data_IF_811254715434
#
_entry.id   IF_811254715434
#
_cell.length_a   1.000
_cell.length_b   1.000
_cell.length_c   1.000
_cell.angle_alpha   90.00
_cell.angle_beta   90.00
_cell.angle_gamma   90.00
#
_symmetry.space_group_name_H-M   'P 1'
#
loop_
_entity.id
_entity.type
_entity.pdbx_description
1 polymer ?
#
# COMPACT_ATOMS: atom_id res chain seq x y z
N UNK A 1 -5.94 -14.80 2.82
CA UNK A 1 -5.90 -16.17 2.35
C UNK A 1 -4.14 -16.66 2.96
N UNK A 2 -4.38 -18.14 3.15
CA UNK A 2 -2.92 -18.88 3.78
C UNK A 2 -2.22 -19.56 2.85
N UNK A 3 -0.79 -19.57 2.49
CA UNK A 3 -0.11 -20.08 1.61
C UNK A 3 1.63 -20.30 2.24
N UNK A 4 1.79 -22.16 2.19
CA UNK A 4 3.02 -22.17 2.52
C UNK A 4 3.78 -22.13 1.56
N UNK A 5 5.03 -21.65 1.46
CA UNK A 5 6.03 -21.24 0.10
C UNK A 5 7.10 -21.92 0.70
N UNK A 6 8.12 -22.92 0.18
CA UNK A 6 9.31 -23.03 -0.14
C UNK A 6 10.20 -22.10 -1.08
N UNK A 7 10.52 -21.28 -0.18
CA UNK A 7 12.22 -20.24 -0.74
C UNK A 7 12.92 -21.58 -1.30
N UNK A 8 13.38 -21.93 -2.22
CA UNK A 8 14.03 -23.22 -2.90
C UNK A 8 14.36 -23.09 -3.94
N UNK A 9 14.08 -21.65 -4.94
CA UNK A 9 14.55 -21.72 -6.23
C UNK A 9 16.62 -22.39 -6.64
N UNK A 10 15.36 -22.78 -7.67
CA UNK A 10 17.27 -23.99 -8.27
C UNK A 10 17.62 -24.53 -7.19
N UNK A 11 16.62 -25.14 -6.08
CA UNK A 11 17.55 -26.23 -4.98
C UNK A 11 18.31 -25.30 -4.10
N UNK A 12 18.50 -24.04 -4.12
CA UNK A 12 19.12 -23.07 -3.51
C UNK A 12 18.33 -22.60 -2.13
N UNK A 13 18.63 -22.77 -0.84
CA UNK A 13 18.05 -22.41 0.18
C UNK A 13 18.39 -21.51 0.03
N UNK A 14 16.92 -19.98 -0.02
CA UNK A 14 17.40 -18.37 -0.17
C UNK A 14 16.46 -18.19 1.05
N UNK A 15 15.71 -18.75 2.11
CA UNK A 15 14.72 -18.62 2.91
C UNK A 15 15.87 -17.03 3.88
N UNK A 16 17.12 -17.28 4.62
CA UNK A 16 17.81 -16.17 5.25
C UNK A 16 17.72 -15.02 4.05
N UNK A 17 18.44 -14.78 2.62
CA UNK A 17 18.76 -13.86 2.34
C UNK A 17 17.39 -13.21 1.79
N UNK A 18 16.29 -13.94 1.34
CA UNK A 18 14.69 -13.16 0.96
C UNK A 18 14.03 -12.83 2.26
N UNK A 19 13.98 -13.20 3.65
CA UNK A 19 13.65 -12.54 4.52
C UNK A 19 14.38 -11.22 5.53
N UNK A 20 15.58 -11.71 4.87
CA UNK A 20 16.79 -10.68 5.78
C UNK A 20 16.04 -9.16 4.77
N UNK A 21 16.04 -9.32 3.20
CA UNK A 21 15.40 -8.49 2.55
C UNK A 21 14.10 -7.89 2.99
N UNK A 22 13.42 -8.94 3.88
CA UNK A 22 12.05 -8.56 3.69
C UNK A 22 11.05 -9.03 2.61
N UNK A 23 11.84 -9.77 1.56
CA UNK A 23 11.16 -10.33 0.72
C UNK A 23 10.71 -12.25 0.59
N UNK A 24 9.41 -12.33 0.08
CA UNK A 24 9.52 -13.74 -1.05
C UNK A 24 9.64 -13.56 -2.40
N UNK A 25 10.24 -14.54 -2.54
CA UNK A 25 10.40 -15.18 -4.21
C UNK A 25 9.65 -16.06 -4.65
N UNK A 26 9.30 -16.60 -6.08
CA UNK A 26 9.05 -17.70 -6.98
C UNK A 26 10.49 -18.09 -7.56
N UNK A 27 10.91 -18.98 -8.15
CA UNK A 27 11.69 -19.33 -9.30
C UNK A 27 10.47 -18.85 -10.53
N UNK A 28 11.70 -19.40 -11.76
CA UNK A 28 10.87 -19.25 -13.10
C UNK A 28 11.92 -17.53 -13.25
N UNK A 29 12.85 -16.99 -12.73
CA UNK A 29 13.24 -15.64 -12.84
C UNK A 29 12.97 -15.34 -14.93
N UNK A 30 13.37 -16.17 -15.86
CA UNK A 30 13.55 -15.95 -17.23
C UNK A 30 12.26 -15.83 -17.73
N UNK A 31 10.95 -16.27 -16.82
CA UNK A 31 9.66 -15.90 -17.63
C UNK A 31 9.20 -14.58 -17.83
N UNK A 32 9.60 -13.44 -16.84
CA UNK A 32 8.93 -12.41 -17.13
C UNK A 32 7.58 -11.87 -17.14
N UNK A 33 6.86 -12.18 -16.12
CA UNK A 33 5.46 -12.81 -16.64
C UNK A 33 5.38 -12.31 -15.25
N UNK A 34 5.65 -10.71 -14.84
CA UNK A 34 4.63 -9.65 -13.57
C UNK A 34 3.93 -9.24 -14.12
N UNK A 35 3.75 -8.42 -15.20
CA UNK A 35 2.66 -7.38 -16.21
C UNK A 35 1.57 -8.19 -15.77
N UNK A 36 0.28 -7.85 -15.14
CA UNK A 36 -0.54 -8.02 -14.36
C UNK A 36 -1.97 -8.05 -16.18
N UNK A 37 -1.50 -7.33 -16.90
CA UNK A 37 -2.41 -7.50 -18.33
C UNK A 37 -2.50 -9.07 -18.73
N UNK A 38 -1.32 -10.03 -18.29
CA UNK A 38 -0.89 -11.43 -18.83
C UNK A 38 -2.24 -12.48 -18.38
N UNK A 39 -2.84 -13.62 -19.39
CA UNK A 39 -3.86 -14.12 -19.04
C UNK A 39 -2.83 -15.56 -18.48
N UNK A 40 -3.19 -16.53 -17.89
CA UNK A 40 -2.92 -17.31 -17.22
C UNK A 40 -2.29 -18.88 -18.59
N UNK A 41 -2.54 -18.03 -19.95
CA UNK A 41 -2.66 -18.90 -20.93
C UNK A 41 -0.92 -18.31 -21.40
N UNK A 42 -1.01 -16.89 -21.21
CA UNK A 42 0.14 -16.43 -21.69
C UNK A 42 0.89 -16.93 -20.46
N UNK A 43 1.38 -16.99 -19.73
CA UNK A 43 1.68 -17.38 -18.27
C UNK A 43 3.05 -18.40 -18.56
N UNK A 44 1.55 -19.64 -18.95
CA UNK A 44 1.53 -20.90 -19.34
C UNK A 44 2.72 -21.17 -20.74
N UNK A 45 2.88 -20.34 -22.10
CA UNK A 45 3.47 -20.25 -22.95
C UNK A 45 4.76 -19.47 -22.70
N UNK A 46 4.66 -18.84 -22.02
CA UNK A 46 6.32 -17.60 -21.82
C UNK A 46 7.26 -18.97 -20.72
N UNK A 47 6.24 -19.67 -19.88
CA UNK A 47 7.29 -20.48 -19.11
C UNK A 47 7.73 -21.58 -19.61
N UNK A 48 6.63 -22.10 -21.02
CA UNK A 48 7.34 -23.41 -22.22
C UNK A 48 8.51 -22.61 -22.72
N UNK A 49 8.08 -21.40 -23.30
CA UNK A 49 8.81 -21.06 -24.33
C UNK A 49 10.64 -20.46 -23.74
N UNK A 50 10.82 -20.44 -21.86
CA UNK A 50 11.77 -19.91 -21.53
C UNK A 50 12.16 -22.00 -21.21
N UNK A 51 11.79 -22.24 -20.37
CA UNK A 51 11.63 -23.83 -19.64
C UNK A 51 11.36 -25.35 -20.44
N UNK A 52 12.05 -25.20 -22.05
CA UNK A 52 11.43 -26.23 -22.62
C UNK A 52 11.49 -27.69 -21.93
N UNK A 53 12.32 -28.36 -21.29
CA UNK A 53 12.52 -29.40 -20.41
C UNK A 53 11.33 -29.27 -19.57
N UNK A 54 10.85 -28.35 -18.69
CA UNK A 54 9.92 -28.78 -18.39
C UNK A 54 8.43 -29.56 -19.06
N UNK A 55 8.43 -28.73 -19.65
CA UNK A 55 7.10 -29.54 -20.46
C UNK A 55 7.52 -30.56 -21.15
N UNK A 56 8.56 -31.19 -21.60
CA UNK A 56 9.35 -32.45 -21.68
C UNK A 56 9.41 -33.43 -20.48
N UNK A 57 9.22 -32.74 -19.57
CA UNK A 57 9.22 -33.69 -17.94
C UNK A 57 7.37 -33.48 -17.70
N UNK A 58 6.68 -32.90 -18.00
CA UNK A 58 5.06 -33.04 -18.24
C UNK A 58 4.62 -32.42 -17.11
N UNK A 59 5.83 -31.32 -16.42
CA UNK A 59 5.63 -30.40 -15.07
C UNK A 59 5.19 -28.71 -15.58
N UNK A 60 4.90 -28.34 -16.88
CA UNK A 60 4.50 -27.41 -17.16
C UNK A 60 3.34 -27.16 -16.47
N UNK A 61 1.96 -27.63 -16.70
CA UNK A 61 0.89 -27.25 -15.67
C UNK A 61 1.21 -26.91 -14.34
N UNK A 62 2.27 -27.41 -13.57
CA UNK A 62 2.10 -27.44 -12.41
C UNK A 62 3.19 -25.80 -11.83
N UNK A 63 3.95 -25.87 -12.64
CA UNK A 63 4.66 -24.77 -12.55
C UNK A 63 3.70 -23.42 -12.87
N UNK A 64 3.25 -23.50 -14.09
CA UNK A 64 2.21 -22.59 -14.65
C UNK A 64 1.28 -21.74 -13.12
N UNK A 65 0.78 -23.12 -12.40
CA UNK A 65 0.06 -22.79 -11.47
C UNK A 65 0.71 -22.22 -10.02
N UNK A 66 2.07 -22.74 -9.96
CA UNK A 66 2.83 -22.23 -8.79
C UNK A 66 3.05 -20.36 -9.48
N UNK A 67 3.51 -20.07 -10.64
CA UNK A 67 3.86 -18.98 -10.73
C UNK A 67 2.18 -18.00 -10.89
N UNK A 68 1.32 -18.97 -11.56
CA UNK A 68 -0.14 -17.73 -11.29
C UNK A 68 -0.80 -17.02 -10.09
N UNK A 69 -0.51 -18.48 -8.79
CA UNK A 69 -0.92 -18.14 -7.64
C UNK A 69 0.26 -17.00 -6.70
N UNK A 70 1.34 -17.36 -7.37
CA UNK A 70 2.08 -16.18 -6.66
C UNK A 70 2.00 -14.87 -6.94
N UNK A 71 1.90 -14.63 -8.59
CA UNK A 71 1.27 -13.57 -9.31
C UNK A 71 0.09 -13.08 -9.15
N UNK A 72 -1.28 -13.92 -8.62
CA UNK A 72 -2.65 -13.11 -9.28
C UNK A 72 -3.53 -13.53 -7.85
N UNK A 73 -3.05 -14.98 -7.54
CA UNK A 73 -4.14 -15.64 -6.19
C UNK A 73 -3.35 -14.67 -4.78
N UNK A 74 -2.21 -14.28 -4.95
CA UNK A 74 -1.66 -13.98 -3.78
C UNK A 74 -1.53 -12.39 -3.77
N UNK A 75 -2.87 -12.05 -2.44
CA UNK A 75 -3.41 -10.55 -2.13
C UNK A 75 -2.41 -10.04 -1.57
N UNK A 76 -2.21 -8.33 -1.23
CA UNK A 76 -1.39 -7.80 -0.09
C UNK A 76 -2.60 -8.22 0.96
N UNK A 77 -2.00 -8.43 1.98
CA UNK A 77 -2.70 -8.82 3.47
C UNK A 77 -2.51 -10.15 3.87
N UNK A 78 -2.22 -10.85 2.79
CA UNK A 78 -2.54 -12.51 3.01
C UNK A 78 -1.24 -13.29 3.70
N UNK A 79 -1.11 -14.31 4.54
CA UNK A 79 -0.71 -14.89 5.15
C UNK A 79 0.53 -16.18 4.47
N UNK A 80 1.76 -15.66 4.50
CA UNK A 80 2.50 -16.56 3.62
C UNK A 80 2.96 -17.49 5.25
N UNK A 81 3.51 -18.63 4.99
CA UNK A 81 4.25 -19.74 5.71
C UNK A 81 5.10 -19.96 4.53
N UNK A 82 6.83 -19.57 5.39
CA UNK A 82 7.68 -20.12 5.03
C UNK A 82 8.57 -21.07 6.06
N UNK A 83 8.59 -22.13 5.67
CA UNK A 83 9.21 -23.50 6.35
C UNK A 83 10.81 -23.88 6.31
N UNK A 84 11.66 -23.58 7.15
CA UNK A 84 12.94 -23.77 7.06
C UNK A 84 13.59 -24.51 8.04
N UNK A 85 13.67 -26.00 7.39
CA UNK A 85 13.97 -26.96 8.61
C UNK A 85 13.05 -27.28 9.59
N UNK A 86 13.40 -27.38 11.03
CA UNK A 86 12.21 -27.02 11.93
C UNK A 86 11.86 -25.56 12.24
N UNK A 87 12.44 -24.48 11.69
CA UNK A 87 11.61 -23.21 11.95
C UNK A 87 10.41 -23.22 11.00
N UNK A 88 9.59 -22.39 11.48
CA UNK A 88 8.54 -21.98 10.60
C UNK A 88 8.49 -20.07 10.62
N UNK A 89 8.63 -19.53 9.39
CA UNK A 89 8.22 -18.08 9.61
C UNK A 89 6.81 -17.85 9.18
N UNK A 90 5.91 -17.05 9.53
CA UNK A 90 4.81 -16.68 9.18
C UNK A 90 4.94 -15.20 8.97
N UNK A 91 4.72 -14.65 7.71
CA UNK A 91 4.61 -13.22 6.91
C UNK A 91 3.79 -12.95 6.42
N UNK A 92 3.22 -11.58 6.38
CA UNK A 92 2.35 -10.61 5.72
C UNK A 92 3.15 -10.40 4.33
N UNK A 93 1.75 -10.27 3.41
CA UNK A 93 2.51 -9.63 1.96
C UNK A 93 1.70 -8.54 2.27
N UNK A 94 2.63 -7.20 2.11
CA UNK A 94 2.78 -5.61 1.80
C UNK A 94 2.81 -5.31 0.17
N UNK A 95 3.18 -6.21 -0.30
CA UNK A 95 3.66 -5.47 -1.94
C UNK A 95 3.02 -5.98 -2.63
N UNK A 96 2.85 -5.71 -3.95
CA UNK A 96 2.53 -6.42 -5.50
C UNK A 96 3.99 -7.08 -6.12
N UNK A 97 3.95 -7.97 -6.51
CA UNK A 97 4.89 -8.93 -7.62
C UNK A 97 5.83 -7.67 -8.22
N UNK A 98 6.96 -8.12 -8.05
CA UNK A 98 8.18 -6.85 -8.67
C UNK A 98 8.88 -7.89 -9.14
N UNK A 99 9.61 -7.39 -10.65
CA UNK A 99 10.64 -8.30 -11.58
C UNK A 99 11.99 -7.54 -10.89
N UNK A 100 12.97 -8.12 -10.23
CA UNK A 100 14.34 -7.71 -10.14
C UNK A 100 15.04 -8.03 -11.33
N UNK A 101 15.47 -7.54 -13.00
CA UNK A 101 15.77 -8.08 -13.79
C UNK A 101 17.69 -8.63 -13.57
N UNK A 102 18.34 -7.62 -12.08
CA UNK A 102 19.85 -8.10 -11.55
C UNK A 102 19.50 -9.37 -11.16
N UNK A 103 18.51 -10.29 -10.17
CA UNK A 103 18.54 -11.45 -9.44
C UNK A 103 18.47 -12.33 -10.35
N UNK A 104 18.08 -12.32 -12.08
CA UNK A 104 17.92 -13.72 -12.89
C UNK A 104 19.37 -14.41 -12.50
N UNK A 105 20.59 -14.15 -12.88
CA UNK A 105 21.90 -14.88 -13.04
C UNK A 105 22.08 -14.51 -11.53
N UNK A 106 21.73 -13.75 -10.76
CA UNK A 106 22.33 -14.33 -9.15
C UNK A 106 22.16 -14.94 -8.70
N UNK A 107 20.62 -15.24 -8.23
CA UNK A 107 20.09 -16.29 -7.54
C UNK A 107 18.45 -17.13 -7.86
N UNK A 108 18.27 -16.68 -9.00
CA UNK A 108 17.09 -17.23 -9.75
C UNK A 108 15.68 -16.48 -8.98
N UNK A 109 15.66 -15.16 -8.59
CA UNK A 109 15.13 -15.01 -7.40
C UNK A 109 14.30 -13.72 -8.19
N UNK A 110 14.12 -13.33 -9.28
CA UNK A 110 13.70 -11.95 -10.12
C UNK A 110 12.43 -12.08 -10.46
N UNK A 111 11.87 -12.77 -9.46
CA UNK A 111 10.16 -12.78 -9.16
C UNK A 111 9.91 -12.51 -7.90
N UNK A 112 9.73 -11.58 -7.13
CA UNK A 112 9.80 -11.41 -5.57
C UNK A 112 8.34 -10.92 -5.09
N UNK A 113 7.93 -10.43 -3.89
CA UNK A 113 6.77 -9.60 -3.17
C UNK A 113 7.63 -9.32 -2.19
N UNK A 114 7.24 -7.88 -1.58
CA UNK A 114 7.70 -7.36 -0.19
C UNK A 114 6.90 -8.17 0.75
N UNK A 115 7.22 -9.01 2.19
CA UNK A 115 6.67 -9.15 2.94
C UNK A 115 7.05 -8.82 4.45
N UNK A 116 6.43 -8.44 5.69
CA UNK A 116 6.43 -8.29 6.76
C UNK A 116 6.31 -9.42 7.68
N UNK A 117 7.36 -9.78 8.81
CA UNK A 117 7.21 -10.80 9.76
C UNK A 117 6.17 -10.21 10.71
N UNK A 118 5.23 -11.61 10.75
CA UNK A 118 3.83 -11.69 11.80
C UNK A 118 4.62 -12.33 13.28
N UNK A 119 5.51 -13.05 13.45
CA UNK A 119 6.38 -13.02 14.26
C UNK A 119 7.58 -13.02 14.77
N UNK A 120 8.19 -12.03 15.83
CA UNK A 120 9.08 -11.86 16.17
C UNK A 120 10.45 -12.68 15.35
N UNK A 121 9.93 -14.06 15.66
CA UNK A 121 11.37 -14.62 15.65
C UNK A 121 10.63 -16.01 14.70
N UNK A 122 10.84 -16.87 14.79
CA UNK A 122 10.22 -18.37 13.35
C UNK A 122 9.63 -19.35 14.62
N UNK A 123 8.79 -20.14 14.66
CA UNK A 123 8.14 -20.89 15.51
C UNK A 123 8.58 -21.98 15.03
N UNK A 124 8.97 -22.70 16.37
CA UNK A 124 9.48 -23.93 16.25
C UNK A 124 8.11 -25.05 15.60
N UNK A 125 8.45 -25.89 14.77
CA UNK A 125 7.72 -27.10 13.82
C UNK A 125 6.81 -27.78 14.80
N UNK A 126 7.17 -28.22 16.17
CA UNK A 126 6.86 -29.37 17.27
C UNK A 126 5.93 -28.14 17.92
N UNK A 127 5.78 -26.80 17.52
CA UNK A 127 4.83 -26.23 18.73
C UNK A 127 3.71 -25.35 17.68
N UNK A 128 3.55 -25.81 16.42
CA UNK A 128 2.25 -25.77 15.67
C UNK A 128 1.47 -27.21 15.98
N UNK A 129 0.41 -26.34 15.83
CA UNK A 129 -0.95 -27.12 15.85
C UNK A 129 -0.69 -28.43 15.18
N UNK A 130 -1.31 -29.73 15.09
CA UNK A 130 -1.43 -30.80 14.49
C UNK A 130 -1.96 -30.46 13.05
N UNK A 131 -2.93 -29.45 13.11
CA UNK A 131 -3.61 -29.60 11.67
C UNK A 131 -2.62 -28.93 10.87
N UNK A 132 -2.02 -27.49 11.20
CA UNK A 132 -1.02 -26.73 10.44
C UNK A 132 0.01 -27.61 10.24
N UNK A 133 0.89 -28.40 11.07
CA UNK A 133 1.94 -29.12 10.91
C UNK A 133 1.79 -30.15 9.93
N UNK A 134 0.75 -30.97 10.15
CA UNK A 134 0.58 -31.80 8.69
C UNK A 134 0.75 -31.57 7.56
N UNK A 135 0.06 -30.24 7.11
CA UNK A 135 -0.23 -29.40 5.66
C UNK A 135 1.10 -29.07 5.79
N UNK A 136 2.06 -28.62 6.23
CA UNK A 136 4.18 -28.68 6.06
C UNK A 136 4.23 -29.95 5.57
N UNK A 137 4.32 -30.12 5.16
CA UNK A 137 4.77 -31.88 4.72
C UNK A 137 4.52 -31.64 3.11
N UNK A 138 5.42 -30.87 2.23
CA UNK A 138 4.94 -31.04 0.80
C UNK A 138 5.49 -31.92 0.22
N UNK A 139 5.10 -32.79 -0.45
CA UNK A 139 5.91 -34.01 -1.07
C UNK A 139 6.02 -33.30 -2.15
N UNK A 140 7.32 -32.29 -2.50
CA UNK A 140 7.41 -32.14 -3.97
C UNK A 140 6.70 -30.80 -4.53
N UNK A 141 6.38 -30.30 -3.90
CA UNK A 141 5.21 -28.77 -4.05
C UNK A 141 5.97 -27.58 -3.75
N UNK A 142 6.25 -26.52 -4.39
CA UNK A 142 6.22 -25.32 -3.92
C UNK A 142 5.58 -24.63 -3.07
N UNK A 143 4.28 -24.72 -3.79
CA UNK A 143 3.48 -24.32 -2.81
C UNK A 143 1.87 -25.19 -2.72
N UNK A 144 1.04 -24.77 -1.88
CA UNK A 144 0.01 -25.25 -2.06
C UNK A 144 -1.64 -23.93 -1.33
N UNK A 145 -2.74 -24.13 -1.19
CA UNK A 145 -4.06 -23.30 -0.43
C UNK A 145 -3.55 -24.05 0.65
N UNK A 146 -3.94 -23.32 1.62
CA UNK A 146 -4.03 -23.62 3.02
C UNK A 146 -5.41 -23.55 3.30
N UNK A 147 -6.40 -22.91 2.69
CA UNK A 147 -7.91 -22.88 2.88
C UNK A 147 -8.54 -23.97 3.74
N UNK A 148 -8.21 -25.26 3.57
CA UNK A 148 -8.63 -25.85 4.71
C UNK A 148 -7.88 -25.99 6.15
N UNK A 149 -6.76 -25.33 6.51
CA UNK A 149 -6.46 -24.85 7.99
C UNK A 149 -6.31 -23.70 8.08
N UNK A 150 -7.23 -22.28 7.42
CA UNK A 150 -7.26 -20.72 7.40
C UNK A 150 -7.32 -20.80 8.97
N UNK A 151 -7.88 -21.30 9.45
CA UNK A 151 -9.00 -20.58 10.54
C UNK A 151 -8.06 -20.99 11.64
N UNK A 152 -7.22 -22.29 11.62
CA UNK A 152 -6.93 -22.65 12.86
C UNK A 152 -4.87 -21.69 12.58
N UNK A 153 -4.39 -21.63 11.40
CA UNK A 153 -3.40 -20.44 11.68
C UNK A 153 -3.90 -18.97 12.08
N UNK A 154 -4.77 -18.81 11.47
CA UNK A 154 -5.46 -17.19 12.04
C UNK A 154 -5.57 -17.17 13.70
N UNK A 155 -6.19 -18.09 13.80
CA UNK A 155 -6.21 -18.56 15.85
C UNK A 155 -4.74 -18.95 16.25
N UNK A 156 -3.79 -19.80 15.46
CA UNK A 156 -2.56 -19.66 16.54
C UNK A 156 -1.92 -18.69 16.39
N UNK A 157 -2.28 -17.45 15.43
CA UNK A 157 -1.01 -15.97 15.38
C UNK A 157 -2.18 -15.39 16.29
N UNK A 158 -2.84 -15.15 17.01
CA UNK A 158 -4.11 -14.85 17.82
C UNK A 158 -4.58 -13.65 17.07
N UNK A 159 -4.27 -13.64 15.81
CA UNK A 159 -4.68 -12.95 14.52
C UNK A 159 -6.64 -12.49 14.41
N UNK A 160 -7.21 -13.44 15.25
CA UNK A 160 -8.63 -13.91 15.19
C UNK A 160 -9.75 -12.39 15.29
N UNK A 161 -9.28 -11.60 16.78
CA UNK A 161 -9.66 -10.65 17.32
C UNK A 161 -9.35 -9.44 16.57
N UNK A 162 -8.28 -8.92 15.80
CA UNK A 162 -7.90 -8.00 15.41
C UNK A 162 -8.11 -8.13 13.73
N UNK A 163 -8.24 -9.15 13.30
CA UNK A 163 -8.39 -9.24 11.86
C UNK A 163 -10.31 -9.64 11.55
N UNK A 164 -10.91 -10.12 12.21
CA UNK A 164 -12.05 -10.35 12.56
C UNK A 164 -12.94 -9.08 12.25
N UNK A 165 -12.41 -8.25 13.26
CA UNK A 165 -13.31 -6.73 13.49
C UNK A 165 -12.55 -5.83 12.67
N UNK A 166 -11.75 -6.24 12.07
CA UNK A 166 -10.86 -4.65 11.02
C UNK A 166 -11.86 -5.48 9.68
N UNK A 167 -12.35 -7.08 8.83
CA UNK A 167 -12.56 -7.17 8.22
C UNK A 167 -14.52 -6.93 8.23
N UNK A 168 -14.55 -7.30 9.50
CA UNK A 168 -16.33 -6.95 9.40
C UNK A 168 -16.47 -5.72 9.72
N UNK A 169 -16.00 -4.25 10.29
CA UNK A 169 -15.38 -3.22 10.09
C UNK A 169 -15.72 -2.87 8.51
N UNK A 170 -14.53 -3.48 7.88
CA UNK A 170 -14.34 -2.98 6.65
C UNK A 170 -15.74 -3.10 5.54
N UNK A 171 -16.05 -4.33 5.65
CA UNK A 171 -17.16 -5.36 4.66
C UNK A 171 -18.20 -4.02 5.46
N UNK A 172 -18.93 -3.84 6.51
CA UNK A 172 -19.83 -3.06 6.72
C UNK A 172 -19.97 -1.85 6.38
N UNK A 173 -18.47 -0.85 6.90
CA UNK A 173 -18.17 0.35 5.60
C UNK A 173 -18.46 0.14 4.32
N UNK A 174 -17.86 -1.00 3.56
CA UNK A 174 -18.08 -1.02 1.93
C UNK A 174 -19.67 -0.93 1.76
N UNK A 175 -20.33 -1.68 2.70
CA UNK A 175 -21.53 -1.71 2.24
C UNK A 175 -22.26 -0.24 2.88
N UNK A 176 -22.02 0.48 3.68
CA UNK A 176 -22.16 1.81 3.98
C UNK A 176 -21.87 2.72 3.13
N UNK A 177 -20.70 2.50 2.66
CA UNK A 177 -20.39 3.34 1.01
C UNK A 177 -21.00 3.16 -0.03
N UNK A 178 -21.33 1.68 -0.37
CA UNK A 178 -22.29 1.23 -1.18
C UNK A 178 -23.30 1.40 -1.43
N UNK A 179 -24.27 1.28 0.11
CA UNK A 179 -25.14 2.39 -0.17
C UNK A 179 -25.59 4.36 -0.09
N UNK A 180 -24.50 4.97 -0.32
CA UNK A 180 -24.49 6.29 0.18
C UNK A 180 -23.82 7.11 -1.16
N UNK A 181 -23.61 6.19 -1.68
CA UNK A 181 -22.88 6.51 -3.42
C UNK A 181 -24.10 6.60 -4.19
N UNK A 182 -25.13 7.03 -4.33
CA UNK A 182 -26.51 7.08 -5.09
C UNK A 182 -25.52 7.96 -6.45
N UNK A 183 -25.52 7.42 -7.67
CA UNK A 183 -24.68 8.38 -8.96
C UNK A 183 -24.66 9.27 -9.07
N UNK A 184 -24.00 10.33 -8.93
CA UNK A 184 -23.52 11.54 -9.79
C UNK A 184 -23.01 11.63 -11.09
N UNK A 185 -23.93 12.45 -11.97
CA UNK A 185 -23.13 12.60 -13.22
C UNK A 185 -22.01 13.38 -12.81
N UNK A 186 -20.94 13.54 -12.85
CA UNK A 186 -19.93 14.91 -13.68
C UNK A 186 -19.92 15.26 -14.37
N UNK A 187 -20.01 16.14 -15.13
CA UNK A 187 -20.44 17.18 -16.58
C UNK A 187 -18.55 17.76 -16.98
N UNK A 188 -18.61 17.46 -18.07
CA UNK A 188 -17.25 17.87 -18.75
C UNK A 188 -16.31 18.96 -18.54
N UNK A 189 -17.63 20.06 -18.41
CA UNK A 189 -17.10 21.49 -18.46
C UNK A 189 -16.78 21.94 -17.04
N UNK A 190 -16.77 21.60 -16.05
CA UNK A 190 -16.13 21.65 -14.72
C UNK A 190 -14.46 21.45 -14.54
N UNK A 191 -13.92 20.55 -14.80
CA UNK A 191 -12.66 20.39 -14.54
C UNK A 191 -11.46 21.46 -14.90
N UNK A 192 -11.96 22.22 -16.01
CA UNK A 192 -11.21 23.60 -16.58
C UNK A 192 -11.28 24.87 -15.17
N UNK A 193 -12.41 25.06 -14.72
CA UNK A 193 -12.68 26.03 -13.81
C UNK A 193 -12.00 25.72 -12.29
N UNK A 194 -11.93 24.45 -12.58
CA UNK A 194 -11.81 24.01 -11.07
C UNK A 194 -9.78 23.99 -11.16
N UNK A 195 -9.51 23.91 -11.96
CA UNK A 195 -8.17 24.04 -12.10
C UNK A 195 -7.48 25.70 -11.79
N UNK A 196 -8.22 26.42 -12.48
CA UNK A 196 -8.22 27.81 -13.05
C UNK A 196 -7.76 28.54 -11.24
N UNK A 197 -9.08 27.72 -10.15
CA UNK A 197 -9.71 28.01 -9.43
C UNK A 197 -8.40 27.88 -8.24
N UNK A 198 -7.79 26.13 -8.15
CA UNK A 198 -6.80 25.67 -7.41
C UNK A 198 -5.54 27.15 -7.36
N UNK A 199 -5.04 27.21 -8.76
CA UNK A 199 -3.88 28.17 -8.88
C UNK A 199 -4.37 29.94 -8.43
N UNK A 200 -5.14 30.01 -8.30
CA UNK A 200 -5.52 31.37 -7.95
C UNK A 200 -5.53 31.12 -5.80
N UNK A 201 -5.78 30.13 -5.65
CA UNK A 201 -5.65 30.01 -4.20
C UNK A 201 -4.42 29.57 -3.93
N UNK A 202 -3.87 28.53 -4.48
CA UNK A 202 -2.18 28.50 -4.15
C UNK A 202 -1.43 29.98 -4.43
N UNK A 203 -1.69 30.82 -5.75
CA UNK A 203 -0.95 32.03 -5.54
C UNK A 203 -1.03 33.02 -4.55
N UNK A 204 -2.09 33.23 -4.30
CA UNK A 204 -2.75 34.13 -3.01
C UNK A 204 -2.26 33.15 -1.52
N UNK A 205 -2.31 32.07 -1.46
CA UNK A 205 -1.35 31.82 -0.56
C UNK A 205 0.14 31.66 0.22
N UNK A 206 0.91 31.60 -1.13
CA UNK A 206 2.11 32.00 -1.09
C UNK A 206 2.60 33.15 -0.27
N UNK A 207 1.71 34.51 -1.45
CA UNK A 207 1.71 35.68 -1.49
C UNK A 207 1.36 35.82 0.47
N UNK A 208 0.27 35.67 0.85
CA UNK A 208 -0.09 35.77 2.66
C UNK A 208 1.24 34.72 3.38
N UNK A 209 1.92 33.97 2.60
CA UNK A 209 3.14 33.32 3.68
C UNK A 209 4.39 33.85 3.60
N UNK A 210 4.43 34.65 2.76
CA UNK A 210 5.54 35.57 2.35
C UNK A 210 5.52 36.83 3.15
N UNK A 211 4.29 37.40 3.00
CA UNK A 211 3.82 38.82 3.46
C UNK A 211 4.34 38.49 5.21
N UNK A 212 4.61 37.39 5.54
CA UNK A 212 4.92 37.06 6.89
C UNK A 212 6.16 36.57 7.33
N UNK A 213 6.84 36.72 6.33
CA UNK A 213 8.40 36.14 6.41
C UNK A 213 8.77 34.98 6.01
N UNK A 214 7.48 34.11 5.79
CA UNK A 214 7.89 32.83 5.51
C UNK A 214 8.06 32.59 4.44
N UNK A 215 9.44 31.05 4.11
CA UNK A 215 9.20 30.85 2.91
C UNK A 215 8.98 29.66 2.59
N UNK A 216 8.39 29.92 0.96
CA UNK A 216 7.75 28.46 0.42
C UNK A 216 8.34 27.90 -0.73
N UNK A 217 8.29 27.15 -1.14
CA UNK A 217 8.11 26.11 -2.64
C UNK A 217 7.33 25.49 -3.03
N UNK A 218 7.12 24.64 -3.89
CA UNK A 218 6.48 24.46 -4.79
C UNK A 218 6.88 23.24 -5.85
N UNK A 219 7.71 22.89 -5.97
CA UNK A 219 8.53 21.95 -6.66
C UNK A 219 8.03 20.68 -6.44
N UNK A 220 7.73 20.11 -7.61
CA UNK A 220 7.09 19.22 -7.90
C UNK A 220 8.20 17.82 -8.85
N UNK A 221 8.89 17.36 -7.74
CA UNK A 221 9.19 15.98 -8.35
C UNK A 221 8.62 14.39 -8.21
N UNK A 222 9.05 14.14 -9.41
CA UNK A 222 8.38 12.98 -9.80
C UNK A 222 6.68 12.55 -9.45
N UNK A 223 6.37 13.71 -10.14
CA UNK A 223 4.89 13.84 -10.12
C UNK A 223 4.10 13.57 -8.56
N UNK A 224 4.32 13.57 -8.03
CA UNK A 224 4.19 13.64 -6.65
C UNK A 224 4.43 14.45 -5.82
N UNK A 225 4.04 15.47 -5.24
CA UNK A 225 4.46 16.76 -4.25
C UNK A 225 3.31 17.30 -4.10
N UNK A 226 3.44 17.77 -2.92
CA UNK A 226 2.72 18.90 -1.72
C UNK A 226 1.97 20.16 -2.83
N UNK A 227 0.89 20.58 -2.72
CA UNK A 227 0.75 21.92 -3.28
C UNK A 227 1.60 23.30 -2.92
N UNK A 228 1.85 22.92 -1.63
CA UNK A 228 3.11 24.13 -0.99
C UNK A 228 3.87 23.45 -0.01
N UNK A 229 5.06 23.53 0.95
CA UNK A 229 5.46 23.11 1.33
C UNK A 229 6.66 24.56 2.11
N UNK A 230 6.59 24.71 3.35
CA UNK A 230 7.84 26.06 4.11
C UNK A 230 8.88 25.33 3.94
N UNK A 231 10.10 26.35 3.38
CA UNK A 231 11.68 26.09 3.53
C UNK A 231 12.44 26.91 4.53
N UNK A 232 12.96 25.94 4.84
CA UNK A 232 14.17 26.93 6.26
C UNK A 232 12.99 27.48 7.65
N UNK A 233 12.30 26.71 7.77
CA UNK A 233 11.86 26.66 9.40
C UNK A 233 12.45 25.26 9.77
N UNK A 234 12.63 25.89 11.17
CA UNK A 234 12.53 24.75 12.17
C UNK A 234 11.51 24.06 12.03
N UNK A 235 10.61 24.24 12.04
CA UNK A 235 9.35 23.62 11.74
C UNK A 235 8.37 23.58 10.86
N UNK A 236 9.08 22.65 9.79
CA UNK A 236 8.38 22.92 8.45
C UNK A 236 6.68 22.34 8.25
N UNK A 237 6.30 23.02 7.18
CA UNK A 237 4.76 22.97 7.26
C UNK A 237 4.75 22.65 5.45
N UNK A 238 3.55 21.33 5.51
CA UNK A 238 2.65 20.96 4.21
C UNK A 238 1.48 21.49 4.06
N UNK A 239 1.16 21.73 2.77
CA UNK A 239 -0.40 22.57 2.24
C UNK A 239 -0.97 21.69 1.48
N UNK A 240 -2.08 21.16 1.41
CA UNK A 240 -2.83 20.80 0.65
C UNK A 240 -4.07 21.44 0.33
N UNK A 241 -4.28 21.49 -1.00
CA UNK A 241 -5.31 22.99 -1.29
C UNK A 241 -6.69 22.18 -1.71
N UNK A 242 -7.63 22.12 -1.17
CA UNK A 242 -8.94 21.79 -1.91
C UNK A 242 -9.88 23.21 -2.68
N UNK A 243 -10.47 22.82 -3.73
CA UNK A 243 -11.39 24.03 -3.74
C UNK A 243 -12.93 23.65 -3.24
N UNK A 244 -13.15 22.61 -2.34
CA UNK A 244 -14.23 22.26 -2.34
C UNK A 244 -13.93 21.37 -0.83
N UNK A 245 -14.97 21.98 0.27
CA UNK A 245 -15.22 21.14 1.49
C UNK A 245 -15.85 19.95 1.65
N UNK A 246 -15.86 18.71 0.36
CA UNK A 246 -16.60 17.86 0.57
C UNK A 246 -15.79 16.89 1.54
N UNK A 247 -16.55 15.77 1.93
CA UNK A 247 -16.09 14.48 2.64
C UNK A 247 -14.62 13.90 1.93
N UNK A 248 -15.21 13.67 0.46
CA UNK A 248 -13.91 13.36 -0.42
C UNK A 248 -12.68 14.16 -0.35
N UNK A 249 -13.37 15.74 -0.47
CA UNK A 249 -12.13 16.65 -0.61
C UNK A 249 -11.13 16.13 0.45
N UNK A 250 -11.65 16.21 1.81
CA UNK A 250 -10.68 16.12 2.63
C UNK A 250 -10.16 14.81 3.44
N UNK A 251 -10.69 13.57 2.55
CA UNK A 251 -9.95 12.54 2.86
C UNK A 251 -8.80 12.51 1.74
N UNK A 252 -9.04 12.72 0.59
CA UNK A 252 -8.22 13.30 -0.37
C UNK A 252 -6.66 13.79 0.07
N UNK A 253 -7.13 14.76 0.82
CA UNK A 253 -6.19 15.63 1.38
C UNK A 253 -4.93 15.61 2.72
N UNK A 254 -5.75 14.58 3.16
CA UNK A 254 -5.38 13.24 4.27
C UNK A 254 -4.38 12.59 3.96
N UNK A 255 -4.84 11.66 2.46
CA UNK A 255 -4.14 10.46 2.11
C UNK A 255 -3.31 11.18 1.67
N UNK A 256 -3.04 12.49 0.45
CA UNK A 256 -1.77 12.82 0.28
C UNK A 256 -0.76 13.58 1.34
N UNK A 257 -0.99 14.47 1.86
CA UNK A 257 -0.41 15.02 3.17
C UNK A 257 0.45 13.93 4.33
N UNK A 258 -0.23 12.69 4.36
CA UNK A 258 0.60 11.46 5.01
C UNK A 258 1.53 10.74 3.95
N UNK A 259 1.35 10.67 2.87
CA UNK A 259 2.01 10.25 2.14
C UNK A 259 3.11 11.02 1.51
N UNK A 260 2.74 12.57 1.37
CA UNK A 260 4.08 13.60 1.19
C UNK A 260 5.00 13.44 2.56
N UNK A 261 4.59 13.38 3.65
CA UNK A 261 5.34 13.54 4.94
C UNK A 261 6.32 12.18 4.94
N UNK A 262 5.94 10.94 4.07
CA UNK A 262 6.73 9.38 4.29
C UNK A 262 7.52 10.03 3.55
N UNK A 263 7.23 10.46 2.34
CA UNK A 263 8.26 10.34 0.72
C UNK A 263 9.66 11.73 1.14
N UNK A 264 8.84 12.29 2.44
CA UNK A 264 9.84 13.59 2.17
C UNK A 264 10.98 13.45 3.18
N UNK A 265 10.72 11.93 4.39
CA UNK A 265 11.84 11.64 5.46
C UNK A 265 11.79 12.01 6.14
N UNK A 266 11.11 13.24 6.95
CA UNK A 266 11.02 14.49 8.24
C UNK A 266 9.34 14.63 8.59
N UNK A 267 9.48 14.60 9.44
CA UNK A 267 8.54 15.55 10.01
C UNK A 267 7.69 16.80 9.57
N UNK A 268 6.37 17.22 9.62
CA UNK A 268 5.90 18.17 8.76
C UNK A 268 4.52 18.37 9.54
N UNK A 269 4.33 19.92 9.41
CA UNK A 269 3.00 20.10 10.34
C UNK A 269 2.00 20.36 9.10
N UNK A 270 0.92 19.86 9.44
CA UNK A 270 0.49 19.49 8.29
C UNK A 270 -1.23 20.55 7.87
N UNK A 271 -1.35 20.81 6.45
CA UNK A 271 -2.37 22.29 6.34
C UNK A 271 -3.51 21.38 5.28
N UNK A 272 -4.58 21.34 5.82
CA UNK A 272 -5.70 21.70 4.68
C UNK A 272 -6.15 22.87 4.17
N UNK A 273 -5.97 23.09 3.13
CA UNK A 273 -6.35 24.76 2.96
C UNK A 273 -7.83 24.57 1.85
N UNK A 274 -9.11 24.84 2.27
CA UNK A 274 -10.48 24.72 2.43
C UNK A 274 -11.14 25.98 2.00
N UNK A 275 -12.46 26.08 0.75
CA UNK A 275 -12.77 27.06 1.54
C UNK A 275 -13.83 26.56 2.87
N UNK A 276 -14.69 27.44 3.42
CA UNK A 276 -15.66 27.29 4.50
C UNK A 276 -16.95 26.64 4.08
N UNK A 277 -17.48 26.09 5.35
CA UNK A 277 -18.12 24.40 5.36
C UNK A 277 -17.47 23.30 5.75
N UNK A 278 -16.11 23.02 6.16
CA UNK A 278 -15.89 21.99 6.82
C UNK A 278 -16.95 21.61 7.90
N UNK A 279 -17.25 20.06 7.84
CA UNK A 279 -17.96 19.94 9.13
C UNK A 279 -16.84 19.92 10.54
N UNK A 280 -18.38 20.28 11.14
CA UNK A 280 -17.46 19.71 12.68
C UNK A 280 -16.66 18.57 13.03
N UNK A 281 -17.21 17.43 13.01
CA UNK A 281 -16.83 15.86 12.67
C UNK A 281 -15.90 15.40 11.93
N UNK A 282 -15.46 16.70 10.82
CA UNK A 282 -13.65 16.33 9.89
C UNK A 282 -13.08 17.29 11.20
N UNK A 283 -13.65 18.32 11.18
CA UNK A 283 -12.19 19.12 11.82
C UNK A 283 -12.08 18.53 13.32
N UNK A 284 -12.94 17.54 13.95
CA UNK A 284 -12.15 16.56 15.10
C UNK A 284 -11.21 15.55 14.79
N UNK A 285 -11.66 15.17 13.68
CA UNK A 285 -11.03 13.75 12.86
C UNK A 285 -9.84 14.41 12.34
N UNK A 286 -9.28 15.52 11.62
CA UNK A 286 -8.37 16.21 11.29
C UNK A 286 -7.39 17.01 12.39
N UNK A 287 -8.08 17.08 13.26
CA UNK A 287 -7.12 17.74 14.46
C UNK A 287 -7.12 16.51 14.86
N UNK A 288 -7.38 15.39 15.42
CA UNK A 288 -6.85 14.10 15.64
C UNK A 288 -5.39 13.36 15.03
N UNK A 289 -5.86 14.24 13.94
CA UNK A 289 -4.44 13.57 12.71
C UNK A 289 -3.08 14.12 12.65
N UNK A 290 -3.38 15.33 13.75
CA UNK A 290 -2.40 16.71 13.70
C UNK A 290 -1.96 17.53 12.48
N UNK A 291 -3.76 17.37 11.43
CA UNK A 291 -3.83 18.42 10.30
C UNK A 291 -4.60 19.69 10.87
N UNK A 292 -3.85 20.70 10.48
CA UNK A 292 -4.76 21.47 11.04
C UNK A 292 -5.66 21.97 9.53
N UNK A 293 -6.37 23.25 10.05
CA UNK A 293 -7.25 24.06 8.73
C UNK A 293 -7.13 24.87 8.39
N UNK A 294 -6.63 25.70 7.61
CA UNK A 294 -7.06 26.99 7.26
C UNK A 294 -8.26 27.22 6.01
N UNK A 295 -9.15 27.66 6.46
CA UNK A 295 -10.23 28.09 5.24
C UNK A 295 -9.84 29.43 5.00
N UNK A 296 -10.27 29.07 3.54
CA UNK A 296 -10.25 30.76 2.47
C UNK A 296 -11.66 31.16 2.24
N UNK A 297 -11.91 32.61 2.19
CA UNK A 297 -12.56 33.14 1.63
C UNK A 297 -12.48 34.14 0.31
N UNK A 298 -12.99 34.05 -0.26
CA UNK A 298 -12.81 34.94 -1.63
C UNK A 298 -13.81 36.29 -1.35
N UNK A 299 -13.25 37.11 -1.42
CA UNK A 299 -13.70 38.73 -1.42
C UNK A 299 -13.44 39.82 -2.72
N UNK A 300 -14.12 39.30 -3.90
CA UNK A 300 -13.71 40.35 -4.84
C UNK A 300 -12.45 39.04 -5.94
N UNK A 301 -11.76 40.00 -5.98
CA UNK A 301 -10.34 39.59 -6.72
C UNK A 301 -9.23 38.61 -5.51
N UNK A 302 -9.65 38.77 -4.47
CA UNK A 302 -8.66 38.84 -3.25
C UNK A 302 -9.20 37.53 -2.13
N UNK A 303 -7.86 36.44 -1.33
CA UNK A 303 -8.25 35.54 -0.47
C UNK A 303 -7.61 35.96 0.70
N UNK A 304 -8.56 35.59 2.16
CA UNK A 304 -8.46 36.21 2.88
C UNK A 304 -8.20 34.45 3.86
N UNK A 305 -7.35 34.53 4.51
CA UNK A 305 -7.24 32.96 4.92
C UNK A 305 -7.17 32.97 6.11
N UNK A 306 -8.19 32.22 6.85
CA UNK A 306 -8.69 31.72 8.45
C UNK A 306 -8.10 30.66 8.62
N UNK A 307 -7.01 30.53 9.69
CA UNK A 307 -6.36 29.95 10.93
C UNK A 307 -7.55 29.00 11.87
N UNK A 308 -8.09 28.01 11.87
CA UNK A 308 -8.88 27.73 12.71
C UNK A 308 -7.61 27.05 13.89
N UNK A 309 -8.48 27.46 14.54
CA UNK A 309 -7.06 27.63 15.85
C UNK A 309 -7.07 25.82 16.27
N UNK A 310 -5.52 25.54 16.26
CA UNK A 310 -5.90 24.55 17.60
C UNK A 310 -5.41 24.71 18.76
N UNK A 311 -5.78 23.68 19.62
CA UNK A 311 -5.83 24.11 21.19
C UNK A 311 -3.99 24.46 21.43
N UNK A 312 -3.33 24.05 20.80
CA UNK A 312 -1.92 24.06 21.00
C UNK A 312 -2.13 25.92 20.21
N UNK A 313 -1.67 26.54 20.92
CA UNK A 313 -1.74 28.15 20.52
C UNK A 313 -0.72 28.44 20.03
N UNK A 314 0.09 27.56 18.69
CA UNK A 314 1.46 27.98 18.67
C UNK A 314 1.29 28.54 16.88
N UNK A 315 1.29 29.44 16.40
CA UNK A 315 1.16 29.41 14.73
C UNK A 315 2.56 29.51 14.74
#
# INVERSE_FOLDING_TARGET
MSMPYRLKPSNNNQVKNLLDDGQIAIGWSHARVVDDTLTKEDVRHEISRRYPRIEAEGKLTKGTNQVWRFLRELQIGDIVIVPDGDDVHFLRVIGHPVFLEDKIEKDDTAIRRDVVRVTPTPVNRSDLPTAIRNKLNFRGLASMKLDAVKDEVLAFLSLDGEVAAAEEQAEERARLLLEAIGSYRVSARDEKLIARKHAEVLRALVEHLQLQGIKVANERNSGLAPDLFTVGDDKPSLFEIKIAAGAGDYLKAVGQLLVYERLLKRSYQKFLVVPPGIQDFAVRILKQLGIGIVEYTEIGERFIFHWVATESGDL
#
